data_IF_914705932528
#
_entry.id   IF_914705932528
#
_cell.length_a   1.000
_cell.length_b   1.000
_cell.length_c   1.000
_cell.angle_alpha   90.00
_cell.angle_beta   90.00
_cell.angle_gamma   90.00
#
_symmetry.space_group_name_H-M   'P 1'
#
loop_
_entity.id
_entity.type
_entity.pdbx_description
1 polymer ?
#
# COMPACT_ATOMS: atom_id res chain seq x y z
N UNK A 1 -40.83 37.01 -4.46
CA UNK A 1 -40.84 35.93 -4.45
C UNK A 1 -39.77 34.61 -5.69
N UNK A 2 -40.08 34.96 -6.37
CA UNK A 2 -39.70 34.85 -7.48
C UNK A 2 -38.27 34.95 -7.34
N UNK A 3 -37.41 35.98 -6.52
CA UNK A 3 -35.95 36.18 -6.51
C UNK A 3 -35.65 35.18 -5.15
N UNK A 4 -36.52 35.77 -4.23
CA UNK A 4 -36.20 34.36 -2.86
C UNK A 4 -36.02 32.55 -3.55
N UNK A 5 -36.92 32.36 -4.38
CA UNK A 5 -36.78 31.07 -4.84
C UNK A 5 -35.82 30.65 -5.86
N UNK A 6 -35.53 31.59 -6.73
CA UNK A 6 -33.89 31.63 -7.36
C UNK A 6 -32.67 31.50 -6.40
N UNK A 7 -32.40 32.15 -5.34
CA UNK A 7 -31.57 32.38 -4.88
C UNK A 7 -31.37 31.42 -3.57
N UNK A 8 -32.46 30.34 -3.64
CA UNK A 8 -32.69 29.11 -2.68
C UNK A 8 -32.29 28.21 -3.58
N UNK A 9 -32.87 28.29 -4.84
CA UNK A 9 -32.09 27.21 -6.42
C UNK A 9 -30.67 27.23 -6.43
N UNK A 10 -29.85 28.61 -6.14
CA UNK A 10 -28.75 29.06 -6.47
C UNK A 10 -28.36 28.04 -5.37
N UNK A 11 -28.34 28.59 -3.72
CA UNK A 11 -27.82 27.80 -3.07
C UNK A 11 -27.77 26.57 -2.30
N UNK A 12 -28.73 25.53 -2.85
CA UNK A 12 -28.62 24.63 -2.80
C UNK A 12 -27.66 23.85 -4.34
N UNK A 13 -27.87 24.74 -5.14
CA UNK A 13 -26.88 24.39 -6.41
C UNK A 13 -25.62 24.17 -5.76
N UNK A 14 -25.19 25.34 -5.44
CA UNK A 14 -23.78 25.24 -4.83
C UNK A 14 -23.71 24.58 -3.72
N UNK A 15 -24.34 24.46 -2.71
CA UNK A 15 -24.06 23.16 -2.01
C UNK A 15 -24.04 21.58 -2.00
N UNK A 16 -24.79 20.95 -3.31
CA UNK A 16 -24.51 20.24 -3.92
C UNK A 16 -23.25 20.06 -4.65
N UNK A 17 -23.04 20.90 -5.17
CA UNK A 17 -21.60 21.25 -6.42
C UNK A 17 -20.48 21.38 -4.99
N UNK A 18 -20.46 21.89 -3.65
CA UNK A 18 -19.86 21.79 -2.80
C UNK A 18 -19.45 19.87 -2.44
N UNK A 19 -20.71 19.73 -2.26
CA UNK A 19 -20.73 18.44 -1.39
C UNK A 19 -19.61 17.28 -2.37
N UNK A 20 -20.30 17.54 -3.78
CA UNK A 20 -19.84 16.41 -4.75
C UNK A 20 -18.13 16.61 -4.04
N UNK A 21 -17.69 18.00 -4.59
CA UNK A 21 -16.17 18.24 -4.79
C UNK A 21 -15.40 17.76 -3.66
N UNK A 22 -16.34 18.32 -2.34
CA UNK A 22 -15.80 17.05 -0.97
C UNK A 22 -15.35 15.97 -1.01
N UNK A 23 -16.35 14.72 -1.41
CA UNK A 23 -16.48 13.72 -1.62
C UNK A 23 -15.37 13.18 -2.89
N UNK A 24 -15.66 14.03 -4.30
CA UNK A 24 -14.27 13.42 -4.92
C UNK A 24 -12.87 13.82 -4.25
N UNK A 25 -12.40 14.85 -3.65
CA UNK A 25 -11.72 14.82 -3.08
C UNK A 25 -10.72 13.55 -2.06
N UNK A 26 -11.94 13.49 -1.17
CA UNK A 26 -11.91 12.51 -0.20
C UNK A 26 -11.87 11.15 -0.67
N UNK A 27 -12.00 10.52 -1.68
CA UNK A 27 -11.87 9.91 -2.95
C UNK A 27 -10.42 9.93 -3.32
N UNK A 28 -10.36 10.96 -3.76
CA UNK A 28 -8.64 11.15 -4.45
C UNK A 28 -7.69 10.92 -3.01
N UNK A 29 -7.98 11.01 -2.19
CA UNK A 29 -6.85 10.77 -0.74
C UNK A 29 -7.25 9.78 -0.22
N UNK A 30 -8.19 9.10 -0.21
CA UNK A 30 -8.44 7.53 0.42
C UNK A 30 -7.68 6.44 -0.81
N UNK A 31 -7.28 6.74 -2.57
CA UNK A 31 -6.86 6.43 -3.13
C UNK A 31 -5.48 6.21 -3.45
N UNK A 32 -5.15 7.97 -2.42
CA UNK A 32 -3.55 7.91 -3.48
C UNK A 32 -2.79 7.19 -1.59
N UNK A 33 -3.76 7.45 -0.42
CA UNK A 33 -3.41 6.73 0.90
C UNK A 33 -3.44 5.21 0.35
N UNK A 34 -4.35 4.20 -0.31
CA UNK A 34 -4.33 3.04 -0.41
C UNK A 34 -3.51 2.86 -1.27
N UNK A 35 -2.70 3.30 -1.95
CA UNK A 35 -1.65 3.25 -3.16
C UNK A 35 -0.15 3.24 -2.14
N UNK A 36 -0.12 4.11 -1.19
CA UNK A 36 1.10 4.18 -0.65
C UNK A 36 1.17 3.39 0.35
N UNK A 37 -0.16 2.74 1.21
CA UNK A 37 -0.16 1.93 1.99
C UNK A 37 0.35 0.47 0.85
N UNK A 38 -0.26 -0.10 0.00
CA UNK A 38 0.02 -0.86 -1.39
C UNK A 38 1.44 -1.17 -1.49
N UNK A 39 2.15 0.12 -1.55
CA UNK A 39 3.60 0.04 -1.77
C UNK A 39 4.31 -0.29 -0.77
N UNK A 40 3.97 0.24 0.92
CA UNK A 40 5.01 -0.45 1.57
C UNK A 40 4.17 -1.67 1.92
N UNK A 41 3.25 -2.33 1.44
CA UNK A 41 3.36 -3.28 1.73
C UNK A 41 3.94 -4.74 0.76
N UNK A 42 4.00 -4.16 -0.29
CA UNK A 42 4.67 -4.83 -1.13
C UNK A 42 6.70 -4.78 -1.23
N UNK A 43 6.49 -3.50 -0.47
CA UNK A 43 8.17 -2.89 -0.39
C UNK A 43 9.08 -3.66 1.02
N UNK A 44 7.89 -4.14 2.12
CA UNK A 44 7.93 -5.12 3.35
C UNK A 44 8.09 -6.32 2.73
N UNK A 45 6.94 -6.82 1.77
CA UNK A 45 7.34 -8.24 1.52
C UNK A 45 8.47 -8.64 0.51
N UNK A 46 8.87 -7.67 -0.36
CA UNK A 46 10.04 -7.82 -0.98
C UNK A 46 11.69 -7.99 0.30
N UNK A 47 11.75 -7.48 1.14
CA UNK A 47 12.54 -7.09 2.29
C UNK A 47 12.44 -9.00 3.17
N UNK A 48 11.46 -9.15 3.65
CA UNK A 48 11.02 -9.88 3.80
C UNK A 48 11.45 -11.37 3.15
N UNK A 49 10.97 -11.20 1.62
CA UNK A 49 11.38 -12.05 0.97
C UNK A 49 13.26 -12.57 0.87
N UNK A 50 13.77 -11.24 1.05
CA UNK A 50 15.27 -11.45 0.84
C UNK A 50 16.35 -11.94 2.09
N UNK A 51 15.27 -11.60 2.82
CA UNK A 51 15.96 -12.16 4.49
C UNK A 51 15.41 -13.64 4.76
N UNK A 52 14.73 -13.99 3.94
CA UNK A 52 14.62 -15.53 3.78
C UNK A 52 15.26 -16.22 3.18
N UNK A 53 15.80 -15.73 1.96
CA UNK A 53 16.41 -16.13 0.98
C UNK A 53 17.54 -16.47 1.43
N UNK A 54 18.29 -15.39 2.08
CA UNK A 54 19.41 -15.05 2.65
C UNK A 54 19.63 -16.63 4.00
N UNK A 55 18.48 -16.51 4.36
CA UNK A 55 18.72 -17.34 5.51
C UNK A 55 18.66 -18.88 4.88
N UNK A 56 18.01 -19.30 4.24
CA UNK A 56 17.96 -20.14 3.67
C UNK A 56 19.23 -20.32 2.83
N UNK A 57 20.32 -19.74 2.17
CA UNK A 57 21.07 -19.92 1.54
C UNK A 57 22.12 -20.39 2.77
N UNK A 58 21.98 -19.61 3.79
CA UNK A 58 22.67 -19.67 4.96
C UNK A 58 22.79 -21.84 5.55
N UNK A 59 21.64 -21.91 5.29
CA UNK A 59 21.55 -23.34 5.91
C UNK A 59 21.89 -24.12 4.95
N UNK A 60 22.02 -23.67 3.56
CA UNK A 60 22.49 -24.63 2.36
C UNK A 60 23.85 -24.94 2.49
N UNK A 61 25.13 -23.50 2.68
CA UNK A 61 25.99 -23.68 3.01
C UNK A 61 26.86 -24.51 4.24
N UNK A 62 25.57 -23.96 5.16
CA UNK A 62 26.42 -25.06 6.63
C UNK A 62 25.75 -26.70 6.34
N UNK A 63 25.00 -26.77 5.38
CA UNK A 63 24.75 -28.15 4.96
C UNK A 63 25.98 -28.68 4.51
N UNK A 64 26.37 -28.14 3.42
CA UNK A 64 27.28 -28.24 2.60
C UNK A 64 28.83 -28.33 3.03
N UNK A 65 28.91 -27.51 4.16
CA UNK A 65 30.18 -27.35 4.98
C UNK A 65 29.97 -28.98 5.44
N UNK A 66 28.72 -28.96 6.81
CA UNK A 66 28.74 -30.63 7.41
C UNK A 66 29.34 -31.66 6.27
N UNK A 67 28.51 -31.58 5.24
CA UNK A 67 28.59 -32.95 4.32
C UNK A 67 30.17 -33.12 4.32
N UNK A 68 31.19 -31.77 3.55
CA UNK A 68 32.59 -31.78 3.00
C UNK A 68 32.70 -32.52 4.46
N UNK A 69 32.97 -31.71 5.62
CA UNK A 69 33.63 -32.25 6.80
C UNK A 69 33.76 -33.80 7.15
N UNK A 70 32.45 -33.88 7.04
CA UNK A 70 31.90 -35.80 7.19
C UNK A 70 32.80 -36.29 5.99
N UNK A 71 32.91 -36.17 4.89
CA UNK A 71 33.73 -36.81 3.96
C UNK A 71 35.00 -36.75 3.97
N UNK A 72 35.47 -35.47 4.35
CA UNK A 72 37.32 -35.22 4.55
C UNK A 72 37.80 -36.18 6.08
N UNK A 73 36.92 -36.64 6.74
CA UNK A 73 37.30 -37.10 8.02
C UNK A 73 37.26 -38.93 7.79
N UNK A 74 36.56 -39.00 6.66
CA UNK A 74 36.76 -40.61 5.80
C UNK A 74 37.71 -40.94 5.45
#
# INVERSE_FOLDING_TARGET
>A
VRQAEKDGAALVSQAQEAARRAAADALRQAEAQAETERQAMLDRTEKDCDILRAAAMARMDDAVDYLLEKVVKR
#
